data_IF_099610352812
#
_entry.id   IF_099610352812
#
_cell.length_a   1.000
_cell.length_b   1.000
_cell.length_c   1.000
_cell.angle_alpha   90.00
_cell.angle_beta   90.00
_cell.angle_gamma   90.00
#
_symmetry.space_group_name_H-M   'P 1'
#
loop_
_entity.id
_entity.type
_entity.pdbx_description
1 polymer ?
#
# COMPACT_ATOMS: atom_id res chain seq x y z
N UNK A 1 -15.48 8.70 -13.23
CA UNK A 1 -13.90 8.79 -12.32
C UNK A 1 -14.57 8.59 -10.95
N UNK A 2 -14.37 7.67 -10.42
CA UNK A 2 -14.59 7.51 -8.70
C UNK A 2 -13.47 7.98 -7.83
N UNK A 3 -13.82 9.20 -7.47
CA UNK A 3 -12.58 9.75 -6.72
C UNK A 3 -12.26 8.85 -5.42
N UNK A 4 -11.12 8.09 -5.58
CA UNK A 4 -10.81 7.32 -4.68
C UNK A 4 -10.46 8.06 -3.36
N UNK A 5 -11.15 8.47 -2.69
CA UNK A 5 -11.17 8.87 -1.07
C UNK A 5 -9.45 8.53 -0.75
N UNK A 6 -8.39 9.01 -0.35
CA UNK A 6 -7.28 9.20 0.05
C UNK A 6 -7.55 8.51 1.56
N UNK A 7 -6.84 7.31 1.87
CA UNK A 7 -6.76 7.09 3.29
C UNK A 7 -6.15 8.13 4.05
N UNK A 8 -7.19 8.00 5.53
CA UNK A 8 -6.46 8.49 6.29
C UNK A 8 -5.68 7.71 7.43
N UNK A 9 -4.22 7.79 7.27
CA UNK A 9 -2.56 7.15 7.90
C UNK A 9 -3.23 7.19 9.04
N UNK A 10 -3.55 8.08 10.42
CA UNK A 10 -3.69 8.16 11.47
C UNK A 10 -4.65 7.06 11.88
N UNK A 11 -5.92 6.53 11.28
CA UNK A 11 -6.89 6.06 11.48
C UNK A 11 -6.53 4.34 11.20
N UNK A 12 -5.73 4.27 10.71
CA UNK A 12 -5.41 2.73 10.37
C UNK A 12 -4.28 1.90 11.49
N UNK A 13 -5.32 1.09 11.43
CA UNK A 13 -4.75 0.26 12.73
C UNK A 13 -2.88 -0.35 13.35
N UNK A 14 -2.60 0.05 14.11
CA UNK A 14 -1.03 0.09 14.69
C UNK A 14 -0.54 -1.70 14.81
N UNK A 15 -1.53 -2.56 14.78
CA UNK A 15 -1.10 -3.96 14.62
C UNK A 15 -0.73 -4.80 13.25
N UNK A 16 0.01 -5.73 13.57
CA UNK A 16 0.03 -6.68 12.09
C UNK A 16 -0.83 -6.52 11.41
N UNK A 17 -1.12 -6.63 9.62
CA UNK A 17 -1.96 -6.92 8.92
C UNK A 17 -2.30 -8.49 9.17
N UNK A 18 -3.09 -9.15 9.29
CA UNK A 18 -3.65 -10.37 9.36
C UNK A 18 -4.57 -9.98 7.58
N UNK A 19 -5.18 -11.13 7.47
CA UNK A 19 -5.74 -11.05 5.95
C UNK A 19 -7.10 -10.37 6.69
N UNK A 20 -7.90 -10.70 7.82
CA UNK A 20 -9.46 -10.49 7.92
C UNK A 20 -9.30 -9.17 8.02
N UNK A 21 -8.09 -8.16 8.60
CA UNK A 21 -8.17 -6.71 9.06
C UNK A 21 -7.79 -6.13 7.57
N UNK A 22 -7.36 -6.79 6.47
CA UNK A 22 -6.77 -6.33 4.82
C UNK A 22 -8.19 -6.28 4.11
N UNK A 23 -9.05 -7.16 4.36
CA UNK A 23 -10.36 -7.03 3.50
C UNK A 23 -11.11 -6.01 4.06
N UNK A 24 -10.65 -5.82 5.71
CA UNK A 24 -11.98 -4.74 6.40
C UNK A 24 -11.05 -2.95 6.02
N UNK A 25 -10.18 -3.12 5.62
CA UNK A 25 -9.11 -1.46 5.50
C UNK A 25 -9.78 -1.40 4.18
N UNK A 26 -10.01 0.23 5.06
CA UNK A 26 -10.80 1.05 3.57
C UNK A 26 -9.77 2.00 3.73
N UNK A 27 -9.55 2.68 2.22
CA UNK A 27 -10.37 2.73 1.36
C UNK A 27 -10.14 1.25 0.27
N UNK A 28 -11.51 1.02 -0.78
CA UNK A 28 -10.79 -0.15 -1.50
C UNK A 28 -9.61 0.03 -2.25
N UNK A 29 -8.89 0.91 -2.74
CA UNK A 29 -7.96 1.26 -2.96
C UNK A 29 -6.52 0.41 -2.38
N UNK A 30 -6.44 0.75 -1.17
CA UNK A 30 -5.30 0.30 -0.22
C UNK A 30 -5.63 -1.14 0.02
N UNK A 31 -6.67 -1.56 0.45
CA UNK A 31 -6.84 -2.91 -0.04
C UNK A 31 -6.40 -3.98 -1.31
N UNK A 32 -6.47 -3.40 -2.53
CA UNK A 32 -6.41 -3.69 -3.88
C UNK A 32 -4.71 -3.78 -3.59
N UNK A 33 -3.73 -2.42 -3.45
CA UNK A 33 -2.42 -2.32 -3.35
C UNK A 33 -1.57 -2.90 -2.59
N UNK A 34 -2.39 -3.68 -1.36
CA UNK A 34 -1.48 -4.60 -0.47
C UNK A 34 -2.17 -5.98 -0.63
N UNK A 35 -3.49 -6.36 -1.78
CA UNK A 35 -3.60 -7.40 -2.44
C UNK A 35 -2.53 -7.76 -3.36
N UNK A 36 -1.77 -6.87 -4.30
CA UNK A 36 -1.32 -6.80 -5.20
C UNK A 36 0.27 -7.30 -4.98
N UNK A 37 0.60 -6.45 -3.69
CA UNK A 37 1.92 -7.20 -2.62
C UNK A 37 2.02 -8.56 -2.12
N UNK A 38 1.26 -9.30 -2.17
CA UNK A 38 1.36 -10.64 -1.16
C UNK A 38 1.60 -11.66 -2.38
N UNK A 39 1.65 -11.59 -3.54
CA UNK A 39 2.13 -12.56 -4.04
C UNK A 39 3.54 -12.82 -4.73
N UNK A 40 3.75 -12.10 -6.18
CA UNK A 40 5.14 -11.95 -6.75
C UNK A 40 6.06 -10.48 -5.83
N UNK A 41 5.06 -10.02 -5.17
CA UNK A 41 5.42 -8.32 -5.07
C UNK A 41 5.03 -7.23 -6.10
N UNK A 42 4.72 -6.09 -6.16
CA UNK A 42 4.95 -5.01 -7.32
C UNK A 42 6.43 -4.50 -7.74
N UNK A 43 6.65 -4.76 -8.65
CA UNK A 43 7.81 -3.67 -9.46
C UNK A 43 7.38 -2.27 -8.85
N UNK A 44 8.65 -1.80 -8.90
CA UNK A 44 8.60 0.11 -8.92
C UNK A 44 7.59 0.31 -9.87
N UNK A 45 7.48 0.20 -10.92
CA UNK A 45 6.71 1.19 -12.23
C UNK A 45 5.12 0.17 -12.03
N UNK A 46 5.15 -1.14 -11.25
CA UNK A 46 3.39 -1.83 -11.13
C UNK A 46 3.13 -0.75 -10.14
N UNK A 47 3.84 -0.24 -8.99
CA UNK A 47 3.44 0.44 -7.75
C UNK A 47 3.24 1.88 -8.10
N UNK A 48 3.85 2.45 -8.89
CA UNK A 48 3.22 3.81 -10.12
C UNK A 48 2.00 3.97 -10.76
N UNK A 49 1.83 2.71 -11.30
CA UNK A 49 0.65 2.51 -12.18
C UNK A 49 -0.31 2.21 -11.31
N UNK A 50 -0.27 1.77 -10.24
CA UNK A 50 -1.14 1.61 -8.98
C UNK A 50 -1.89 3.10 -8.30
N UNK A 51 -0.53 3.63 -7.82
CA UNK A 51 -0.53 4.92 -7.35
C UNK A 51 -1.58 6.07 -7.89
N UNK A 52 -1.23 6.08 -9.57
CA UNK A 52 -1.42 7.22 -10.40
C UNK A 52 -3.19 6.57 -10.90
N UNK A 53 -3.72 5.29 -10.80
CA UNK A 53 -4.73 4.56 -11.37
C UNK A 53 -5.93 4.88 -9.94
N UNK A 54 -5.56 4.53 -9.09
CA UNK A 54 -6.26 4.22 -7.47
C UNK A 54 -6.74 5.48 -7.46
N UNK A 55 -5.34 6.42 -7.07
CA UNK A 55 -5.68 8.03 -6.64
C UNK A 55 -4.91 9.51 -7.17
N UNK A 56 -4.43 8.96 -8.70
CA UNK A 56 -3.62 9.75 -9.15
C UNK A 56 -2.38 10.43 -8.57
N UNK A 57 -2.07 9.83 -7.81
CA UNK A 57 -0.57 9.85 -7.24
C UNK A 57 0.64 9.72 -8.29
N UNK A 58 1.70 10.78 -8.52
CA UNK A 58 2.87 10.15 -8.66
C UNK A 58 3.65 9.68 -7.56
N UNK A 59 4.40 8.76 -8.23
CA UNK A 59 5.32 8.27 -6.71
C UNK A 59 6.30 8.64 -5.92
N UNK A 60 6.29 10.53 -6.56
CA UNK A 60 7.93 11.29 -6.40
C UNK A 60 6.97 11.63 -5.15
N UNK A 61 5.53 12.22 -5.09
CA UNK A 61 4.81 13.10 -4.68
C UNK A 61 4.62 12.91 -2.82
N UNK A 62 4.31 13.99 -2.37
CA UNK A 62 4.12 14.00 -0.70
C UNK A 62 3.50 13.08 -0.35
N UNK A 63 2.40 12.74 -1.01
CA UNK A 63 1.02 12.23 -0.21
C UNK A 63 1.52 10.55 -0.91
N UNK A 64 2.42 10.08 -2.01
CA UNK A 64 2.28 8.86 -1.90
C UNK A 64 3.46 8.54 -1.12
N UNK A 65 4.61 9.10 -0.81
CA UNK A 65 5.81 9.12 0.64
C UNK A 65 5.25 8.64 1.59
N UNK A 66 4.29 10.02 2.04
CA UNK A 66 3.36 9.53 3.33
C UNK A 66 2.65 8.27 3.55
N UNK A 67 1.79 7.53 2.30
CA UNK A 67 1.22 6.43 2.40
C UNK A 67 1.89 5.03 2.44
N UNK A 68 3.48 5.22 1.49
CA UNK A 68 4.59 4.38 1.70
C UNK A 68 4.95 4.10 3.29
N UNK A 69 5.34 5.38 3.81
CA UNK A 69 5.88 5.33 4.83
C UNK A 69 5.11 5.02 5.63
N UNK A 70 3.83 5.59 5.88
CA UNK A 70 2.56 4.25 7.01
C UNK A 70 2.96 3.80 6.84
N UNK A 71 2.56 2.66 5.68
CA UNK A 71 2.52 1.17 5.37
C UNK A 71 4.13 0.55 5.94
N UNK A 72 5.09 0.96 5.61
CA UNK A 72 6.37 0.46 5.73
C UNK A 72 6.48 0.67 7.62
N UNK A 73 5.89 2.13 8.13
CA UNK A 73 6.44 1.76 9.79
C UNK A 73 5.73 0.91 10.74
N UNK A 74 4.69 0.13 10.00
CA UNK A 74 3.66 -0.84 10.04
C UNK A 74 4.54 -2.39 9.80
N UNK A 75 5.13 -2.34 9.02
CA UNK A 75 5.18 -3.25 7.87
C UNK A 75 4.59 -4.18 7.38
N UNK A 76 3.50 -3.31 6.58
CA UNK A 76 2.40 -4.21 5.87
C UNK A 76 3.27 -3.99 4.42
N UNK A 77 4.01 -2.91 3.98
CA UNK A 77 4.61 -2.83 2.57
C UNK A 77 5.78 -2.66 2.61
N UNK A 78 7.08 -3.30 2.28
CA UNK A 78 8.18 -2.83 2.36
C UNK A 78 8.76 -3.31 0.94
N UNK A 79 9.79 -2.32 0.25
CA UNK A 79 10.55 -2.56 -0.58
C UNK A 79 11.90 -3.53 -0.82
N UNK A 80 12.20 -4.40 -0.68
CA UNK A 80 13.33 -4.96 -1.06
C UNK A 80 14.52 -4.56 -1.63
N UNK A 81 15.16 -3.84 -1.03
CA UNK A 81 16.58 -3.09 -1.50
C UNK A 81 17.23 -4.14 -2.61
N UNK A 82 17.07 -5.27 -2.15
CA UNK A 82 17.97 -6.23 -3.74
C UNK A 82 17.52 -6.79 -5.53
N UNK A 83 16.18 -6.57 -5.09
CA UNK A 83 15.06 -6.86 -6.09
C UNK A 83 14.00 -5.97 -6.77
N UNK A 84 14.20 -4.55 -6.72
CA UNK A 84 12.91 -3.54 -7.14
C UNK A 84 11.85 -4.13 -7.16
N UNK A 85 11.06 -4.81 -5.96
CA UNK A 85 10.16 -5.66 -5.43
C UNK A 85 9.15 -5.25 -4.07
N UNK A 86 8.16 -4.85 -4.26
CA UNK A 86 7.46 -4.33 -2.98
C UNK A 86 6.48 -5.31 -2.75
N UNK A 87 6.63 -5.66 -1.29
CA UNK A 87 5.87 -6.69 -0.81
C UNK A 87 5.33 -6.45 0.28
N UNK A 88 3.99 -6.93 0.35
CA UNK A 88 2.94 -7.19 1.40
C UNK A 88 3.38 -8.27 2.48
N UNK A 89 2.94 -7.83 3.16
CA UNK A 89 3.60 -8.58 4.84
C UNK A 89 2.60 -8.83 5.86
N UNK A 90 2.35 -10.24 5.96
CA UNK A 90 1.43 -10.77 6.90
C UNK A 90 1.94 -11.05 8.19
N UNK A 91 1.45 -10.57 9.43
CA UNK A 91 1.79 -10.68 10.81
C UNK A 91 0.42 -11.87 11.44
N UNK A 92 1.12 -12.80 12.33
CA UNK A 92 0.59 -13.62 12.80
C UNK A 92 0.11 -13.06 14.26
#
# INVERSE_FOLDING_TARGET
MTEGSFPNLEALPRGPLTMALMVQLEPPPLRRLLKKGLRRGLSTAELRQCLDADWGLALESESASSLLKALQDRRWFISSADADVWKTHLGS
#
